data_IF_401839256435
#
_entry.id   IF_401839256435
#
_cell.length_a   1.000
_cell.length_b   1.000
_cell.length_c   1.000
_cell.angle_alpha   90.00
_cell.angle_beta   90.00
_cell.angle_gamma   90.00
#
_symmetry.space_group_name_H-M   'P 1'
#
loop_
_entity.id
_entity.type
_entity.pdbx_description
1 polymer ?
#
# COMPACT_ATOMS: atom_id res chain seq x y z
N UNK A 1 -10.25 -4.65 -7.86
CA UNK A 1 -10.54 -4.57 -6.30
C UNK A 1 -10.31 -3.28 -6.03
N UNK A 2 -10.99 -1.95 -5.71
CA UNK A 2 -11.04 -0.89 -5.20
C UNK A 2 -11.12 -0.70 -4.20
N UNK A 3 -9.87 -0.17 -3.26
CA UNK A 3 -10.07 0.01 -1.58
C UNK A 3 -10.44 1.63 -1.72
N UNK A 4 -10.67 1.54 -0.54
CA UNK A 4 -10.93 3.24 0.40
C UNK A 4 -9.86 3.53 1.07
N UNK A 5 -8.80 3.85 0.99
CA UNK A 5 -8.12 4.44 1.89
C UNK A 5 -8.27 5.52 3.17
N UNK A 6 -8.92 5.18 4.27
CA UNK A 6 -9.04 6.56 5.43
C UNK A 6 -7.97 7.11 5.93
N UNK A 7 -6.74 7.14 5.54
CA UNK A 7 -5.51 7.79 5.21
C UNK A 7 -5.31 8.67 4.33
N UNK A 8 -5.55 10.39 4.21
CA UNK A 8 -5.05 10.95 3.40
C UNK A 8 -4.00 11.35 3.27
N UNK A 9 -2.84 11.56 4.44
CA UNK A 9 -1.84 11.97 3.88
C UNK A 9 -0.73 11.03 4.20
N UNK A 10 0.56 11.46 3.55
CA UNK A 10 1.64 10.37 3.59
C UNK A 10 2.32 10.18 4.89
N UNK A 11 2.80 8.96 5.24
CA UNK A 11 3.06 8.39 6.49
C UNK A 11 4.57 8.91 6.85
N UNK A 12 5.49 8.93 5.33
CA UNK A 12 6.38 9.64 5.49
C UNK A 12 6.86 11.03 5.83
N UNK A 13 6.32 12.02 4.95
CA UNK A 13 6.85 13.28 4.66
C UNK A 13 5.29 14.00 5.56
N UNK A 14 4.45 13.59 6.05
CA UNK A 14 3.48 13.98 6.58
C UNK A 14 2.34 14.76 5.65
N UNK A 15 2.75 15.06 4.15
CA UNK A 15 1.96 15.99 3.37
C UNK A 15 0.74 14.91 2.71
N UNK A 16 -0.30 15.94 2.22
CA UNK A 16 -1.68 15.35 1.58
C UNK A 16 -1.03 14.58 0.24
N UNK A 17 -1.81 13.50 0.51
CA UNK A 17 -2.08 12.61 -0.95
C UNK A 17 -3.35 13.09 -1.73
N UNK A 18 -2.85 13.46 -2.83
CA UNK A 18 -3.74 14.22 -3.57
C UNK A 18 -4.13 13.13 -5.00
N UNK A 19 -5.31 13.35 -5.45
CA UNK A 19 -6.22 12.43 -6.76
C UNK A 19 -5.02 12.68 -7.87
N UNK A 20 -4.60 11.53 -8.40
CA UNK A 20 -3.41 11.32 -9.52
C UNK A 20 -2.49 11.19 -9.18
N UNK A 21 -1.64 11.40 -7.96
CA UNK A 21 -0.69 10.59 -7.20
C UNK A 21 -0.60 9.33 -7.42
N UNK A 22 0.83 8.66 -7.70
CA UNK A 22 0.83 7.33 -7.80
C UNK A 22 1.69 6.99 -5.63
N UNK A 23 1.10 6.38 -5.64
CA UNK A 23 0.90 5.83 -3.84
C UNK A 23 1.76 4.49 -3.58
N UNK A 24 2.78 4.68 -2.88
CA UNK A 24 3.06 2.72 -2.00
C UNK A 24 1.96 2.21 -0.97
N UNK A 25 1.05 1.71 -0.77
CA UNK A 25 0.39 1.09 0.46
C UNK A 25 1.02 -0.23 0.91
N UNK A 26 1.67 0.00 2.63
CA UNK A 26 1.90 -1.58 2.78
C UNK A 26 1.07 -2.20 3.71
N UNK A 27 0.29 -3.32 3.01
CA UNK A 27 -0.78 -3.70 4.17
C UNK A 27 -0.24 -4.98 4.93
N UNK A 28 -0.36 -5.22 5.76
CA UNK A 28 -0.72 -6.38 6.68
C UNK A 28 -1.85 -7.53 6.56
N UNK A 29 -1.54 -9.22 6.06
CA UNK A 29 -2.94 -9.45 6.15
C UNK A 29 -1.76 -10.95 6.62
N UNK A 30 -2.83 -12.20 6.62
CA UNK A 30 -3.03 -13.45 6.70
C UNK A 30 -3.29 -14.36 5.36
N UNK A 31 -1.95 -15.10 4.84
CA UNK A 31 -2.85 -15.92 4.10
C UNK A 31 -3.77 -17.05 4.23
N UNK A 32 -4.94 -16.78 3.55
CA UNK A 32 -6.21 -17.56 4.41
C UNK A 32 -5.41 -19.07 3.36
N UNK A 33 -5.25 -18.77 1.83
CA UNK A 33 -5.74 -20.11 1.13
C UNK A 33 -3.95 -20.12 -0.13
N UNK A 34 -3.71 -21.06 -0.25
CA UNK A 34 -2.81 -21.68 -1.60
C UNK A 34 -3.74 -22.11 -2.34
N UNK A 35 -3.73 -21.51 -3.76
CA UNK A 35 -3.95 -22.34 -4.97
C UNK A 35 -3.10 -22.52 -6.44
N UNK A 36 -3.67 -21.66 -7.28
CA UNK A 36 -2.55 -21.01 -8.45
C UNK A 36 -1.89 -19.30 -8.02
N UNK A 37 -2.85 -18.97 -6.45
CA UNK A 37 -2.41 -17.50 -6.25
C UNK A 37 -3.15 -17.94 -4.93
N UNK A 38 -2.21 -16.66 -4.32
CA UNK A 38 -1.91 -16.44 -2.88
C UNK A 38 -3.32 -15.78 -2.53
N UNK A 39 -4.20 -16.13 -1.39
CA UNK A 39 -6.17 -15.77 -1.10
C UNK A 39 -5.65 -14.71 -0.08
N UNK A 40 -5.11 -13.21 -0.12
CA UNK A 40 -5.57 -12.51 0.80
C UNK A 40 -6.86 -11.09 1.28
N UNK A 41 -7.61 -11.89 2.57
CA UNK A 41 -8.76 -11.43 2.58
C UNK A 41 -8.19 -10.65 3.71
N UNK A 42 -9.34 -8.98 3.36
CA UNK A 42 -9.12 -8.26 4.32
C UNK A 42 -7.79 -7.41 4.34
N UNK A 43 -7.23 -7.06 3.75
CA UNK A 43 -5.43 -6.54 4.11
C UNK A 43 -5.94 -5.45 5.29
N UNK A 44 -5.19 -5.50 6.00
CA UNK A 44 -5.42 -3.73 7.03
C UNK A 44 -3.95 -3.03 6.85
N UNK A 45 -4.32 -1.95 6.13
CA UNK A 45 -3.54 -0.94 5.49
C UNK A 45 -2.46 -0.67 6.97
N UNK A 46 -1.59 -0.45 6.55
CA UNK A 46 -0.54 0.21 7.88
C UNK A 46 0.55 0.73 7.11
N UNK A 47 0.43 1.25 6.37
CA UNK A 47 1.48 2.48 5.86
C UNK A 47 0.85 2.72 4.51
N UNK A 48 0.76 3.92 4.01
CA UNK A 48 0.73 4.67 2.85
C UNK A 48 1.71 6.01 2.65
N UNK A 49 2.50 5.94 1.64
CA UNK A 49 3.20 6.56 1.13
C UNK A 49 2.93 7.28 -0.17
N UNK A 50 3.36 9.06 -0.67
CA UNK A 50 4.13 8.87 -1.87
C UNK A 50 5.34 7.81 -2.55
N UNK A 51 5.14 7.69 -4.24
CA UNK A 51 5.48 6.96 -5.29
C UNK A 51 7.15 7.51 -4.35
N UNK A 52 7.46 8.84 -4.73
CA UNK A 52 8.33 9.64 -4.70
C UNK A 52 9.31 9.81 -2.92
N UNK A 53 8.33 9.13 -2.40
CA UNK A 53 8.89 9.13 -0.61
C UNK A 53 9.10 7.92 -0.34
N UNK A 54 8.64 6.95 -0.92
CA UNK A 54 9.25 5.54 -0.40
C UNK A 54 10.46 5.06 -0.44
N UNK A 55 11.18 4.59 0.52
CA UNK A 55 12.35 4.18 0.74
C UNK A 55 12.84 2.91 0.70
N UNK A 56 11.70 2.52 -0.05
CA UNK A 56 11.56 0.86 -0.18
C UNK A 56 13.03 0.50 -1.34
N UNK A 57 13.40 -1.09 -1.32
CA UNK A 57 14.28 -1.38 -2.32
C UNK A 57 13.70 -0.97 -3.99
N UNK A 58 15.19 -0.71 -4.63
CA UNK A 58 14.48 -0.95 -6.03
C UNK A 58 14.98 -2.29 -6.07
N UNK A 59 13.68 -2.55 -6.83
CA UNK A 59 13.77 -4.53 -7.37
C UNK A 59 13.92 -3.84 -8.83
N UNK A 60 15.04 -3.85 -9.45
CA UNK A 60 15.70 -4.04 -10.53
C UNK A 60 15.31 -5.81 -10.96
N UNK A 61 14.03 -5.28 -12.34
CA UNK A 61 13.52 -7.03 -12.72
C UNK A 61 14.27 -6.77 -13.97
#
# INVERSE_FOLDING_TARGET
MEMILGVTTCDKCGEPIKIGQNIVIVSLSTVAGENCELEIPEPEIRYACHLDCWDGVEVDY
#
